data_IF_680772755580
#
_entry.id   IF_680772755580
#
_cell.length_a   1.000
_cell.length_b   1.000
_cell.length_c   1.000
_cell.angle_alpha   90.00
_cell.angle_beta   90.00
_cell.angle_gamma   90.00
#
_symmetry.space_group_name_H-M   'P 1'
#
loop_
_entity.id
_entity.type
_entity.pdbx_description
1 polymer ?
#
# COMPACT_ATOMS: atom_id res chain seq x y z
N UNK A 1 -5.27 7.56 13.66
CA UNK A 1 -4.32 6.40 14.31
C UNK A 1 -3.59 5.85 13.05
N UNK A 2 -3.58 5.48 12.08
CA UNK A 2 -2.74 4.80 10.91
C UNK A 2 -2.42 5.92 10.45
N UNK A 3 -3.08 6.77 10.18
CA UNK A 3 -2.06 8.79 9.91
C UNK A 3 -1.37 8.93 10.60
N UNK A 4 -0.89 8.26 12.16
CA UNK A 4 0.09 8.84 12.56
C UNK A 4 1.17 8.13 12.40
N UNK A 5 0.35 6.53 12.29
CA UNK A 5 2.14 5.97 12.11
C UNK A 5 2.65 5.85 10.93
N UNK A 6 1.62 5.99 9.39
CA UNK A 6 1.98 6.39 8.23
C UNK A 6 2.74 7.77 7.97
N UNK A 7 2.81 8.39 9.46
CA UNK A 7 3.64 9.90 8.95
C UNK A 7 4.69 10.28 8.42
N UNK A 8 5.23 8.92 8.97
CA UNK A 8 6.83 9.06 9.19
C UNK A 8 7.28 8.22 7.11
N UNK A 9 6.63 7.86 6.56
CA UNK A 9 6.65 7.26 5.11
C UNK A 9 6.18 8.27 4.60
N UNK A 10 6.43 8.16 2.85
CA UNK A 10 6.87 9.08 2.03
C UNK A 10 4.92 8.78 1.43
N UNK A 11 5.03 9.93 0.74
CA UNK A 11 3.41 9.97 0.48
C UNK A 11 3.44 8.86 -0.70
N UNK A 12 4.10 8.18 -1.30
CA UNK A 12 3.66 6.81 -1.93
C UNK A 12 4.62 6.13 -1.74
N UNK A 13 4.29 4.61 -1.58
CA UNK A 13 4.89 3.86 -1.16
C UNK A 13 5.25 2.77 -1.96
N UNK A 14 6.33 1.57 -1.61
CA UNK A 14 6.67 1.07 -2.56
C UNK A 14 5.89 -0.22 -1.96
N UNK A 15 5.76 -1.25 -3.00
CA UNK A 15 5.07 -2.69 -2.77
C UNK A 15 5.69 -3.35 -1.29
N UNK A 16 7.35 -3.29 -1.73
CA UNK A 16 7.62 -3.79 0.07
C UNK A 16 7.32 -3.11 1.00
N UNK A 17 7.53 -1.61 0.91
CA UNK A 17 6.90 -0.26 2.20
C UNK A 17 5.50 -1.21 2.86
N UNK A 18 4.58 -1.57 1.76
CA UNK A 18 3.19 -1.88 2.38
C UNK A 18 3.24 -3.51 2.42
N UNK A 19 4.15 -3.85 2.00
CA UNK A 19 3.73 -5.37 2.75
C UNK A 19 4.82 -5.42 4.09
N UNK A 20 5.36 -4.48 4.20
CA UNK A 20 6.25 -4.40 5.60
C UNK A 20 5.18 -3.93 6.27
N UNK A 21 4.39 -3.33 6.27
CA UNK A 21 3.07 -2.22 7.13
C UNK A 21 2.14 -3.44 7.34
N UNK A 22 1.72 -4.07 6.56
CA UNK A 22 0.85 -4.97 6.73
C UNK A 22 1.28 -6.44 6.64
N UNK A 23 2.51 -6.63 7.13
CA UNK A 23 3.01 -7.74 7.83
C UNK A 23 3.15 -9.34 6.58
N UNK A 24 2.77 -9.04 5.34
CA UNK A 24 2.70 -9.81 4.77
C UNK A 24 3.73 -10.26 3.48
N UNK A 25 3.95 -11.06 2.93
CA UNK A 25 5.04 -11.16 1.68
C UNK A 25 4.49 -10.04 0.95
N UNK A 26 6.10 -9.64 -0.30
CA UNK A 26 5.29 -8.50 -1.39
C UNK A 26 4.56 -9.39 -2.80
N UNK A 27 4.64 -10.67 -2.54
CA UNK A 27 3.26 -10.91 -3.40
C UNK A 27 2.49 -11.07 -3.13
N UNK A 28 1.86 -11.18 -1.76
CA UNK A 28 0.71 -10.74 -1.58
C UNK A 28 0.34 -9.13 -1.72
N UNK A 29 1.03 -8.44 -1.60
CA UNK A 29 0.48 -6.74 -1.68
C UNK A 29 0.35 -6.54 -3.51
N UNK A 30 1.28 -7.64 -4.62
CA UNK A 30 0.90 -7.52 -5.57
C UNK A 30 0.04 -7.73 -6.22
N UNK A 31 -0.86 -9.06 -5.48
CA UNK A 31 -1.84 -9.71 -5.72
C UNK A 31 -2.82 -8.74 -5.70
N UNK A 32 -2.96 -8.10 -4.47
CA UNK A 32 -3.87 -7.08 -3.80
C UNK A 32 -4.17 -6.24 -4.81
N UNK A 33 -2.98 -5.18 -5.48
CA UNK A 33 -3.35 -4.83 -6.48
C UNK A 33 -3.65 -5.21 -7.56
N UNK A 34 -3.23 -6.24 -8.34
CA UNK A 34 -3.89 -7.13 -9.55
C UNK A 34 -5.62 -7.34 -9.30
N UNK A 35 -5.95 -7.44 -8.09
CA UNK A 35 -7.22 -8.15 -7.99
C UNK A 35 -8.09 -6.44 -7.84
N UNK A 36 -7.32 -5.73 -7.39
CA UNK A 36 -8.65 -4.24 -7.56
C UNK A 36 -8.40 -3.97 -6.01
N UNK A 37 -8.41 -4.61 -4.91
CA UNK A 37 -8.16 -3.91 -4.04
C UNK A 37 -7.56 -3.42 -3.44
N UNK A 38 -6.57 -2.90 -3.41
CA UNK A 38 -5.84 -2.19 -3.27
C UNK A 38 -5.56 -0.95 -4.60
N UNK A 39 -5.66 0.47 -4.42
CA UNK A 39 -4.94 1.21 -5.55
C UNK A 39 -3.90 1.33 -5.99
N UNK A 40 -2.89 1.17 -6.70
CA UNK A 40 -1.79 1.59 -7.30
C UNK A 40 -1.46 2.28 -8.42
N UNK A 41 -0.62 2.98 -8.61
CA UNK A 41 -0.05 3.65 -9.92
C UNK A 41 1.12 3.05 -10.45
N UNK A 42 1.61 3.05 -11.20
CA UNK A 42 2.48 2.41 -12.31
C UNK A 42 3.43 3.92 -12.48
N UNK A 43 4.66 3.80 -12.04
CA UNK A 43 5.76 4.90 -12.21
C UNK A 43 6.37 4.26 -13.24
N UNK A 44 6.51 3.95 -14.33
CA UNK A 44 7.68 3.56 -14.95
C UNK A 44 7.14 2.41 -14.64
N UNK A 45 8.18 1.64 -14.66
CA UNK A 45 7.70 -0.21 -14.19
C UNK A 45 7.25 -0.52 -12.87
N UNK A 46 7.46 0.40 -11.97
CA UNK A 46 7.56 0.50 -10.58
C UNK A 46 6.19 0.80 -9.98
N UNK A 47 5.49 -0.51 -8.95
CA UNK A 47 4.36 -0.47 -8.97
C UNK A 47 4.69 0.34 -7.60
N UNK A 48 3.65 1.85 -7.33
CA UNK A 48 3.57 2.51 -6.37
C UNK A 48 2.08 2.88 -5.60
N UNK A 49 2.07 2.78 -4.00
CA UNK A 49 0.55 3.01 -3.53
C UNK A 49 0.34 4.31 -2.70
N UNK A 50 -0.11 5.32 -3.34
CA UNK A 50 -0.55 6.11 -2.85
C UNK A 50 -0.71 6.04 -0.75
N UNK A 51 -0.17 6.83 -0.69
CA UNK A 51 -0.45 6.29 0.93
C UNK A 51 -2.17 6.51 1.78
N UNK A 52 -2.33 7.74 0.99
CA UNK A 52 -3.97 7.72 1.73
C UNK A 52 -4.87 6.62 1.04
N UNK A 53 -4.48 6.39 -0.02
CA UNK A 53 -5.22 4.56 -0.80
C UNK A 53 -4.83 3.75 0.25
N UNK A 54 -3.89 3.35 0.84
CA UNK A 54 -3.54 2.29 1.60
C UNK A 54 -4.73 2.21 2.97
N UNK A 55 -4.75 3.90 3.24
CA UNK A 55 -5.31 4.19 4.73
C UNK A 55 -6.92 3.73 4.06
N UNK A 56 -7.21 3.97 3.05
CA UNK A 56 -8.66 3.95 3.21
C UNK A 56 -8.73 2.00 2.92
N UNK A 57 -8.01 1.61 2.03
CA UNK A 57 -7.72 0.01 2.40
C UNK A 57 -7.85 -0.63 3.57
N UNK A 58 -7.23 0.07 4.45
CA UNK A 58 -6.88 -0.57 6.09
C UNK A 58 -8.26 -0.13 6.75
N UNK A 59 -9.11 0.85 6.37
CA UNK A 59 -10.25 1.70 6.61
C UNK A 59 -11.33 0.22 6.70
N UNK A 60 -11.12 -0.24 5.19
CA UNK A 60 -12.61 -1.06 4.71
C UNK A 60 -12.67 -2.70 5.28
N UNK A 61 -11.28 -2.89 5.50
CA UNK A 61 -11.12 -4.19 6.24
C UNK A 61 -10.50 -4.25 7.61
N UNK A 62 -10.98 -3.11 8.00
CA UNK A 62 -10.93 -3.01 10.02
C UNK A 62 -11.92 -4.31 10.42
#
# INVERSE_FOLDING_TARGET
MMEEFLKEYAPVLSVEDVAHILNVAPKTVRGLVKAGDLTAIKVGRLIRIPKDKLIVYLDRHD
#
